data_IF_827977610587
#
_entry.id   IF_827977610587
#
_cell.length_a   1.000
_cell.length_b   1.000
_cell.length_c   1.000
_cell.angle_alpha   90.00
_cell.angle_beta   90.00
_cell.angle_gamma   90.00
#
_symmetry.space_group_name_H-M   'P 1'
#
loop_
_entity.id
_entity.type
_entity.pdbx_description
1 polymer ?
#
# COMPACT_ATOMS: atom_id res chain seq x y z
N UNK A 1 -14.39 2.06 -6.59
CA UNK A 1 -12.82 2.19 -6.71
C UNK A 1 -12.14 1.23 -5.85
N UNK A 2 -11.10 0.91 -6.59
CA UNK A 2 -10.53 0.05 -5.59
C UNK A 2 -9.31 1.01 -4.83
N UNK A 3 -8.84 0.54 -3.06
CA UNK A 3 -8.12 1.17 -2.26
C UNK A 3 -6.95 1.98 -2.54
N UNK A 4 -6.30 1.37 -3.92
CA UNK A 4 -4.97 1.37 -4.46
C UNK A 4 -5.14 2.43 -5.48
N UNK A 5 -6.19 2.50 -6.07
CA UNK A 5 -6.77 3.35 -7.26
C UNK A 5 -6.96 4.70 -6.27
N UNK A 6 -7.51 4.99 -5.59
CA UNK A 6 -7.22 5.82 -4.36
C UNK A 6 -5.94 6.98 -3.80
N UNK A 7 -5.51 5.81 -3.71
CA UNK A 7 -3.68 6.15 -3.47
C UNK A 7 -3.08 6.69 -4.38
N UNK A 8 -3.28 6.04 -5.70
CA UNK A 8 -2.43 6.44 -6.95
C UNK A 8 -3.61 8.42 -7.16
N UNK A 9 -4.35 8.40 -7.03
CA UNK A 9 -4.88 9.42 -7.31
C UNK A 9 -4.07 10.46 -6.58
N UNK A 10 -4.25 10.81 -5.29
CA UNK A 10 -4.06 11.16 -4.02
C UNK A 10 -1.88 11.44 -4.44
N UNK A 11 -1.31 10.36 -5.03
CA UNK A 11 -0.20 10.50 -5.62
C UNK A 11 0.15 11.58 -6.43
N UNK A 12 -0.79 11.27 -7.30
CA UNK A 12 -0.90 12.47 -8.55
C UNK A 12 -1.27 14.12 -7.99
N UNK A 13 -2.08 14.08 -7.27
CA UNK A 13 -2.93 15.23 -7.21
C UNK A 13 -1.60 16.32 -6.25
N UNK A 14 -1.06 15.28 -5.36
CA UNK A 14 0.15 16.05 -4.61
C UNK A 14 1.48 16.03 -5.16
N UNK A 15 1.45 15.46 -6.84
CA UNK A 15 2.79 15.39 -7.41
C UNK A 15 3.96 14.22 -7.12
N UNK A 16 3.76 13.88 -5.94
CA UNK A 16 4.10 12.24 -5.72
C UNK A 16 4.58 11.55 -6.52
N UNK A 17 6.19 11.40 -7.06
CA UNK A 17 6.50 10.43 -8.05
C UNK A 17 6.61 9.05 -7.04
N UNK A 18 6.64 7.88 -7.77
CA UNK A 18 7.11 6.26 -7.36
C UNK A 18 8.34 6.45 -7.26
N UNK A 19 9.78 7.39 -7.22
CA UNK A 19 10.91 7.64 -6.75
C UNK A 19 11.05 8.18 -5.81
N UNK A 20 9.76 8.83 -5.18
CA UNK A 20 9.80 9.54 -3.55
C UNK A 20 9.55 8.38 -2.45
N UNK A 21 8.40 7.44 -3.13
CA UNK A 21 8.02 6.40 -2.50
C UNK A 21 8.94 5.31 -2.44
N UNK A 22 10.20 5.37 -3.29
CA UNK A 22 10.84 4.45 -3.62
C UNK A 22 11.99 4.75 -2.61
N UNK A 23 12.54 6.33 -2.26
CA UNK A 23 12.68 6.34 -1.41
C UNK A 23 12.89 6.39 0.07
N UNK A 24 11.50 6.73 -0.31
CA UNK A 24 10.59 6.43 1.53
C UNK A 24 10.74 5.10 2.25
N UNK A 25 10.49 4.16 1.39
CA UNK A 25 10.60 2.76 1.28
C UNK A 25 11.73 1.61 1.03
N UNK A 26 12.83 2.23 0.79
CA UNK A 26 14.34 2.14 0.70
C UNK A 26 14.29 0.83 0.01
N UNK A 27 13.60 0.92 -1.30
CA UNK A 27 13.19 0.21 -2.38
C UNK A 27 13.63 0.48 -3.75
N UNK A 28 13.49 -0.48 -4.57
CA UNK A 28 13.66 0.30 -6.32
C UNK A 28 11.88 0.67 -6.55
N UNK A 29 12.23 1.54 -7.21
CA UNK A 29 10.94 2.49 -8.14
C UNK A 29 10.40 1.39 -8.24
N UNK A 30 10.63 0.44 -9.38
CA UNK A 30 10.08 -1.08 -10.20
C UNK A 30 9.11 -1.34 -9.34
N UNK A 31 9.74 -1.76 -7.90
CA UNK A 31 9.08 -2.56 -6.79
C UNK A 31 7.93 -1.67 -6.37
N UNK A 32 8.13 -0.38 -6.18
CA UNK A 32 6.72 1.00 -6.18
C UNK A 32 5.82 0.25 -6.70
N UNK A 33 6.09 0.75 -8.18
CA UNK A 33 5.31 0.39 -9.16
C UNK A 33 4.51 -1.44 -9.34
N UNK A 34 4.83 -2.33 -8.80
CA UNK A 34 4.50 -3.34 -8.73
C UNK A 34 3.74 -3.79 -7.54
N UNK A 35 3.93 -3.18 -6.37
CA UNK A 35 3.22 -2.90 -5.40
C UNK A 35 1.81 -2.34 -5.40
N UNK A 36 2.00 -0.90 -6.08
CA UNK A 36 1.15 0.08 -6.46
C UNK A 36 -0.40 -0.40 -7.57
N UNK A 37 0.34 -1.44 -8.37
CA UNK A 37 -0.45 -2.29 -9.10
C UNK A 37 -0.73 -3.56 -8.62
N UNK A 38 -0.23 -4.08 -7.28
CA UNK A 38 -0.18 -5.47 -7.45
C UNK A 38 0.00 -6.52 -7.95
N UNK A 39 0.67 -6.39 -9.00
CA UNK A 39 1.00 -7.33 -9.94
C UNK A 39 2.26 -8.33 -9.03
N UNK A 40 1.58 -9.82 -10.13
CA UNK A 40 2.27 -11.21 -9.38
C UNK A 40 2.28 -11.39 -7.99
N UNK A 41 1.11 -10.50 -7.52
CA UNK A 41 0.75 -10.80 -5.50
C UNK A 41 1.50 -9.38 -4.67
N UNK A 42 2.55 -8.97 -5.62
CA UNK A 42 3.35 -8.21 -4.86
C UNK A 42 2.47 -7.04 -4.05
N UNK A 43 2.53 -7.20 -2.58
CA UNK A 43 1.92 -6.03 -1.76
C UNK A 43 3.05 -4.85 -0.95
N UNK A 44 2.23 -4.01 -0.48
CA UNK A 44 3.05 -3.14 1.01
C UNK A 44 2.82 -4.41 2.18
N UNK A 45 3.78 -4.30 2.71
CA UNK A 45 3.83 -4.87 3.80
C UNK A 45 3.23 -3.77 4.98
N UNK A 46 3.08 -4.26 6.05
CA UNK A 46 2.44 -3.37 6.89
C UNK A 46 3.04 -2.60 7.67
N UNK A 47 4.79 -2.13 7.89
CA UNK A 47 5.79 -1.37 7.72
C UNK A 47 5.87 -0.62 6.56
N UNK A 48 5.97 -0.86 5.48
CA UNK A 48 6.08 0.13 4.23
C UNK A 48 4.37 0.87 4.14
N UNK A 49 3.33 0.20 4.80
CA UNK A 49 1.93 1.09 4.66
C UNK A 49 2.23 1.93 5.93
N UNK A 50 2.69 1.55 6.92
CA UNK A 50 2.77 2.67 7.99
C UNK A 50 3.68 3.99 8.13
N UNK A 51 4.90 3.46 7.24
CA UNK A 51 5.46 4.87 6.57
C UNK A 51 5.06 5.69 5.85
N UNK A 52 3.75 4.89 4.41
CA UNK A 52 3.43 5.94 3.33
C UNK A 52 1.68 6.38 4.02
N UNK A 53 1.92 6.11 5.39
CA UNK A 53 0.46 6.98 5.96
C UNK A 53 0.69 8.29 6.68
N UNK A 54 2.35 7.90 7.54
CA UNK A 54 2.70 8.93 7.93
C UNK A 54 3.10 9.98 6.91
N UNK A 55 4.06 9.84 5.88
CA UNK A 55 4.43 10.67 4.95
C UNK A 55 3.20 11.48 3.92
N UNK A 56 2.04 10.60 3.97
CA UNK A 56 1.00 11.49 3.29
C UNK A 56 -0.21 11.88 4.38
N UNK A 57 0.62 11.77 6.08
CA UNK A 57 -0.59 12.41 6.66
C UNK A 57 -2.32 11.99 6.40
N UNK A 58 -1.87 10.27 5.99
CA UNK A 58 -3.75 9.04 5.60
C UNK A 58 -4.22 8.33 6.68
N UNK A 59 -5.09 7.78 6.32
CA UNK A 59 -5.89 6.81 7.51
C UNK A 59 -5.23 5.06 6.53
N UNK A 60 -4.86 4.26 6.99
CA UNK A 60 -4.43 2.98 5.89
C UNK A 60 -6.22 2.47 5.65
N UNK A 61 -7.47 2.79 6.50
CA UNK A 61 -8.75 2.15 5.99
C UNK A 61 -8.99 2.60 4.80
N UNK A 62 -8.87 3.89 4.49
CA UNK A 62 -9.28 4.36 3.20
C UNK A 62 -8.47 3.56 2.25
N UNK A 63 -6.87 3.72 2.28
CA UNK A 63 -6.23 3.74 1.20
C UNK A 63 -5.48 1.87 1.18
N UNK A 64 -5.93 1.62 1.80
CA UNK A 64 -4.83 -0.30 1.90
C UNK A 64 -6.14 -1.36 2.15
N UNK A 65 -6.77 -1.05 3.65
CA UNK A 65 -8.08 -1.91 3.69
C UNK A 65 -9.08 -1.48 2.86
N UNK A 66 -9.74 -2.77 2.21
CA UNK A 66 -10.78 -2.86 1.54
C UNK A 66 -11.45 -3.58 2.60
N UNK A 67 -12.88 -3.57 3.23
CA UNK A 67 -13.54 -4.00 4.46
C UNK A 67 -14.45 -5.43 3.64
N UNK A 68 -14.35 -5.51 2.04
CA UNK A 68 -15.25 -6.42 1.37
C UNK A 68 -14.00 -7.61 0.91
N UNK A 69 -13.06 -7.66 1.74
CA UNK A 69 -12.25 -9.41 1.64
C UNK A 69 -11.62 -9.07 3.26
N UNK A 70 -12.57 -9.29 4.19
CA UNK A 70 -11.79 -10.54 5.17
C UNK A 70 -11.44 -11.44 4.46
N UNK A 71 -10.89 -12.45 4.39
CA UNK A 71 -10.16 -13.65 4.11
C UNK A 71 -9.34 -13.76 5.05
N UNK A 72 -9.86 -13.95 6.08
CA UNK A 72 -9.27 -15.05 7.80
C UNK A 72 -8.42 -15.96 7.29
N UNK A 73 -7.37 -15.24 7.62
CA UNK A 73 -6.07 -16.25 7.71
C UNK A 73 -5.67 -16.46 9.56
N UNK A 74 -7.23 -16.79 10.50
CA UNK A 74 -7.25 -17.46 11.30
C UNK A 74 -6.60 -18.94 11.43
N UNK A 75 -4.89 -19.13 10.76
CA UNK A 75 -4.68 -19.90 11.27
C UNK A 75 -4.73 -20.55 12.79
N UNK A 76 -5.94 -21.91 12.77
CA UNK A 76 -6.44 -22.29 14.26
C UNK A 76 -4.81 -22.65 14.98
N UNK A 77 -4.32 -22.12 15.66
CA UNK A 77 -3.67 -23.09 16.89
C UNK A 77 -4.46 -24.30 16.92
N UNK A 78 -3.76 -25.13 16.46
CA UNK A 78 -4.04 -26.92 16.83
C UNK A 78 -3.79 -26.83 18.55
N UNK A 79 -4.48 -26.53 19.22
CA UNK A 79 -3.73 -27.87 20.74
C UNK A 79 -4.91 -28.87 21.22
#
# INVERSE_FOLDING_TARGET
MNAYNKLKGLLIERGIKNKDLAELLDVNRTTVNKKLNRTNGNDFSMTEVRKICLYLDISADIYFLNPSRENTTKQRQTT
#
